data_IF_788349132656
#
_entry.id   IF_788349132656
#
_cell.length_a   1.000
_cell.length_b   1.000
_cell.length_c   1.000
_cell.angle_alpha   90.00
_cell.angle_beta   90.00
_cell.angle_gamma   90.00
#
_symmetry.space_group_name_H-M   'P 1'
#
loop_
_entity.id
_entity.type
_entity.pdbx_description
1 polymer ?
#
# COMPACT_ATOMS: atom_id res chain seq x y z
N UNK A 1 23.60 -21.44 -1.35
CA UNK A 1 25.05 -22.40 -1.49
C UNK A 1 25.42 -21.82 0.28
N UNK A 2 24.72 -21.40 0.85
CA UNK A 2 25.21 -20.74 2.04
C UNK A 2 24.79 -20.76 3.44
N UNK A 3 23.94 -21.80 3.72
CA UNK A 3 23.75 -22.63 4.99
C UNK A 3 24.67 -23.22 5.33
N UNK A 4 24.65 -24.70 5.12
CA UNK A 4 26.08 -25.49 5.04
C UNK A 4 27.27 -25.23 5.36
N UNK A 5 27.83 -23.81 5.07
CA UNK A 5 28.85 -23.14 4.95
C UNK A 5 29.15 -22.45 6.69
N UNK A 6 27.79 -22.22 7.56
CA UNK A 6 27.77 -21.61 7.96
C UNK A 6 27.46 -22.75 9.42
N UNK A 7 27.97 -24.00 9.24
CA UNK A 7 27.53 -24.87 10.09
C UNK A 7 29.51 -25.41 10.58
N UNK A 8 29.83 -25.19 9.69
CA UNK A 8 30.93 -25.44 9.50
C UNK A 8 32.51 -24.84 10.72
N UNK A 9 32.23 -25.34 11.76
CA UNK A 9 32.95 -24.33 13.22
C UNK A 9 34.41 -25.11 13.21
N UNK A 10 35.14 -26.17 12.48
CA UNK A 10 35.80 -26.64 12.35
C UNK A 10 36.29 -27.05 11.03
N UNK A 11 37.52 -26.32 10.30
CA UNK A 11 37.54 -26.62 8.81
C UNK A 11 37.78 -27.95 8.37
N UNK A 12 38.96 -28.45 9.65
CA UNK A 12 39.51 -29.75 9.32
C UNK A 12 38.90 -30.99 9.17
N UNK A 13 37.53 -30.60 9.92
CA UNK A 13 36.30 -31.64 9.69
C UNK A 13 34.90 -30.92 9.78
N UNK A 14 35.11 -30.52 8.32
CA UNK A 14 33.94 -29.89 7.96
C UNK A 14 32.59 -31.02 7.81
N UNK A 15 32.46 -31.83 7.57
CA UNK A 15 31.49 -32.96 7.50
C UNK A 15 30.64 -33.07 8.61
N UNK A 16 31.72 -33.46 9.59
CA UNK A 16 31.35 -34.10 10.86
C UNK A 16 30.45 -32.14 11.89
N UNK A 17 30.85 -31.44 11.28
CA UNK A 17 30.30 -29.93 11.67
C UNK A 17 28.84 -30.02 11.13
N UNK A 18 28.79 -30.58 10.43
CA UNK A 18 27.19 -30.38 9.16
C UNK A 18 27.09 -31.50 10.02
N UNK A 19 26.95 -32.66 10.10
CA UNK A 19 26.64 -33.61 10.82
C UNK A 19 25.86 -33.38 12.10
N UNK A 20 27.03 -32.31 12.99
CA UNK A 20 26.76 -32.44 14.65
C UNK A 20 25.83 -30.98 14.64
N UNK A 21 25.99 -30.30 13.35
CA UNK A 21 24.62 -29.06 13.76
C UNK A 21 23.51 -29.77 13.53
N UNK A 22 23.05 -30.72 12.42
CA UNK A 22 21.89 -31.00 11.64
C UNK A 22 21.08 -32.18 12.78
N UNK A 23 22.11 -32.67 13.52
CA UNK A 23 21.52 -33.19 14.76
C UNK A 23 20.84 -32.53 15.66
N UNK A 24 21.56 -31.75 16.17
CA UNK A 24 21.43 -30.31 17.47
C UNK A 24 20.18 -29.58 16.49
N UNK A 25 19.65 -29.07 15.29
CA UNK A 25 18.55 -28.56 14.57
C UNK A 25 17.38 -29.39 14.42
N UNK A 26 17.84 -31.14 14.75
CA UNK A 26 16.43 -31.74 14.13
C UNK A 26 16.02 -31.63 15.76
N UNK A 27 16.85 -32.39 16.78
CA UNK A 27 16.50 -32.43 17.87
C UNK A 27 15.69 -30.71 18.76
N UNK A 28 16.15 -29.57 17.98
CA UNK A 28 15.04 -28.58 18.37
C UNK A 28 13.99 -28.07 17.91
N UNK A 29 13.96 -28.89 16.64
CA UNK A 29 12.71 -29.00 15.84
C UNK A 29 12.08 -29.86 16.80
N UNK A 30 12.49 -31.44 17.57
CA UNK A 30 11.57 -32.03 18.03
C UNK A 30 11.03 -31.80 19.16
N UNK A 31 11.82 -31.15 19.82
CA UNK A 31 11.37 -30.31 21.19
C UNK A 31 10.44 -29.40 21.00
N UNK A 32 10.63 -28.44 20.03
CA UNK A 32 9.71 -27.57 19.68
C UNK A 32 8.46 -27.34 19.60
N UNK A 33 7.52 -28.70 19.39
CA UNK A 33 6.63 -29.38 19.38
C UNK A 33 6.11 -29.26 20.68
N UNK A 34 6.24 -29.69 21.42
CA UNK A 34 6.24 -30.05 22.62
C UNK A 34 6.14 -28.90 23.90
N UNK A 35 7.51 -27.36 22.99
CA UNK A 35 7.01 -26.30 24.06
C UNK A 35 5.41 -25.56 23.77
N UNK A 36 5.49 -25.26 24.87
CA UNK A 36 4.37 -23.72 24.88
C UNK A 36 4.08 -22.77 23.77
N UNK A 37 3.01 -22.57 23.25
CA UNK A 37 2.77 -21.79 21.79
C UNK A 37 3.32 -20.27 22.22
N UNK A 38 3.38 -19.78 23.56
CA UNK A 38 4.29 -18.80 23.93
C UNK A 38 6.01 -18.64 24.08
N UNK A 39 6.42 -19.72 23.80
CA UNK A 39 7.95 -19.70 23.33
C UNK A 39 8.47 -19.69 22.25
N UNK A 40 8.83 -19.03 21.84
CA UNK A 40 9.18 -18.87 20.13
C UNK A 40 10.03 -19.43 19.80
N UNK A 41 9.76 -20.61 18.26
CA UNK A 41 10.28 -21.46 18.07
C UNK A 41 10.72 -21.60 16.48
N UNK A 42 11.10 -21.94 15.77
CA UNK A 42 11.48 -22.26 14.35
C UNK A 42 9.84 -22.54 13.34
N UNK A 43 9.28 -22.69 14.06
CA UNK A 43 7.05 -23.32 13.74
C UNK A 43 6.57 -22.02 13.54
N UNK A 44 6.77 -21.49 15.33
CA UNK A 44 5.63 -20.28 15.38
C UNK A 44 6.19 -18.78 15.54
N UNK A 45 8.02 -18.90 15.22
CA UNK A 45 8.29 -17.43 14.95
C UNK A 45 7.65 -16.50 14.03
N UNK A 46 7.09 -15.62 14.34
CA UNK A 46 6.56 -14.09 13.69
C UNK A 46 7.70 -14.48 11.91
N UNK A 47 6.91 -14.09 10.96
CA UNK A 47 8.15 -13.82 9.70
C UNK A 47 8.54 -12.32 9.57
N UNK A 48 9.77 -12.37 9.42
CA UNK A 48 10.99 -10.94 9.32
C UNK A 48 9.66 -10.01 9.04
N UNK A 49 9.09 -9.80 8.30
CA UNK A 49 8.12 -8.77 7.83
C UNK A 49 6.63 -9.65 8.19
N UNK A 50 6.54 -9.03 9.72
CA UNK A 50 4.93 -9.58 10.32
C UNK A 50 4.41 -8.08 10.81
N UNK A 51 3.02 -7.71 9.86
CA UNK A 51 2.31 -6.92 9.56
C UNK A 51 1.24 -7.16 10.82
N UNK A 52 1.21 -8.15 11.34
CA UNK A 52 0.29 -8.12 11.95
C UNK A 52 0.48 -7.43 13.11
N UNK A 53 -1.29 -6.31 13.61
CA UNK A 53 -1.32 -5.63 14.13
C UNK A 53 -1.20 -6.49 16.17
N UNK A 54 -0.92 -6.14 17.26
CA UNK A 54 -1.51 -7.35 18.22
C UNK A 54 -3.09 -7.29 18.61
N UNK A 55 -3.80 -8.10 18.98
CA UNK A 55 -4.64 -8.00 18.98
C UNK A 55 -5.33 -7.06 19.74
N UNK A 56 -4.74 -6.38 20.96
CA UNK A 56 -4.98 -4.84 21.69
C UNK A 56 -5.73 -4.01 20.70
N UNK A 57 -4.98 -3.59 19.76
CA UNK A 57 -5.29 -3.15 18.80
C UNK A 57 -6.28 -2.84 18.15
N UNK A 58 -6.98 -4.21 17.79
CA UNK A 58 -8.49 -4.01 17.21
C UNK A 58 -9.19 -3.56 17.45
N UNK A 59 -9.32 -1.77 16.70
CA UNK A 59 -10.08 -1.24 16.84
C UNK A 59 -11.15 -1.61 15.65
N UNK A 60 -12.11 -1.00 16.56
CA UNK A 60 -13.78 -1.12 15.92
C UNK A 60 -13.76 -0.85 14.33
N UNK A 61 -14.49 -1.42 12.98
CA UNK A 61 -14.58 -1.26 11.92
C UNK A 61 -14.59 0.22 11.36
N UNK A 62 -12.96 0.30 11.23
CA UNK A 62 -12.79 1.69 10.78
C UNK A 62 -13.03 2.21 9.42
N UNK A 63 -13.82 2.60 8.47
CA UNK A 63 -13.61 2.97 7.24
C UNK A 63 -11.97 2.52 6.44
N UNK A 64 -11.28 3.27 7.48
CA UNK A 64 -9.56 3.69 7.29
C UNK A 64 -9.19 2.39 8.53
N UNK A 65 -8.92 1.52 8.15
CA UNK A 65 -7.95 0.84 9.31
C UNK A 65 -6.55 1.06 9.07
N UNK A 66 -6.09 1.37 10.45
CA UNK A 66 -4.48 1.27 10.68
C UNK A 66 -3.67 -0.09 10.09
N UNK A 67 -3.66 -0.09 8.99
CA UNK A 67 -2.84 -1.21 8.48
C UNK A 67 -1.45 -1.57 8.20
N UNK A 68 -0.56 -2.12 9.04
CA UNK A 68 1.05 -2.40 9.05
C UNK A 68 1.34 -1.48 10.43
N UNK A 69 2.70 -1.76 10.37
CA UNK A 69 3.40 -1.55 12.06
C UNK A 69 4.26 -0.52 11.08
N UNK A 70 4.70 0.69 12.33
CA UNK A 70 5.63 1.86 11.54
C UNK A 70 6.96 1.27 12.44
N UNK A 71 8.22 1.20 11.63
CA UNK A 71 9.28 1.05 11.97
C UNK A 71 10.45 2.06 12.54
N UNK A 72 11.02 1.61 13.63
CA UNK A 72 11.78 2.58 14.05
C UNK A 72 11.10 3.75 15.13
N UNK A 73 11.40 4.78 15.71
CA UNK A 73 11.23 6.25 16.29
C UNK A 73 10.46 7.05 15.41
N UNK A 74 8.73 7.20 16.01
CA UNK A 74 7.84 8.03 15.18
C UNK A 74 8.60 9.27 14.99
N UNK A 75 8.84 9.62 13.80
CA UNK A 75 9.32 11.84 13.84
C UNK A 75 8.23 12.12 14.34
N UNK A 76 8.40 12.73 15.22
CA UNK A 76 7.38 13.63 16.19
C UNK A 76 7.52 14.39 15.62
N UNK A 77 7.81 15.28 14.60
CA UNK A 77 7.51 16.67 13.66
C UNK A 77 6.27 16.85 12.91
N UNK A 78 5.41 17.26 12.41
CA UNK A 78 4.21 17.38 11.74
C UNK A 78 5.21 17.32 10.42
N UNK A 79 4.45 16.70 9.17
CA UNK A 79 5.06 16.58 7.76
C UNK A 79 3.50 17.58 7.38
N UNK A 80 4.18 18.31 6.82
CA UNK A 80 3.03 19.56 5.64
C UNK A 80 3.14 19.30 4.32
N UNK A 81 2.05 18.25 3.91
CA UNK A 81 1.92 18.00 2.81
C UNK A 81 1.82 18.91 1.79
N UNK A 82 2.27 18.83 0.47
CA UNK A 82 2.08 20.78 -0.45
C UNK A 82 0.89 19.76 -1.27
N UNK A 83 0.31 20.76 -1.71
CA UNK A 83 -1.07 20.87 -2.35
C UNK A 83 -1.17 20.00 -3.46
N UNK A 84 -0.19 19.57 -4.25
CA UNK A 84 -0.21 18.51 -5.35
C UNK A 84 -0.03 17.33 -5.10
N UNK A 85 0.45 17.34 -3.67
CA UNK A 85 0.57 15.57 -3.37
C UNK A 85 -1.14 15.29 -2.59
N UNK A 86 -1.10 16.69 -1.90
CA UNK A 86 -2.97 16.09 -1.44
C UNK A 86 -3.67 16.02 -2.33
N UNK A 87 -3.56 16.83 -3.45
CA UNK A 87 -4.85 16.70 -4.53
C UNK A 87 -4.92 15.27 -5.10
N UNK A 88 -3.14 14.54 -5.28
CA UNK A 88 -3.21 13.66 -6.13
C UNK A 88 -3.16 11.78 -5.08
N UNK A 89 -3.03 12.59 -3.58
CA UNK A 89 -3.68 11.52 -2.60
C UNK A 89 -5.50 11.52 -2.77
N UNK A 90 -5.91 12.45 -2.87
CA UNK A 90 -7.16 12.91 -2.94
C UNK A 90 -8.17 12.34 -3.58
N UNK A 91 -7.53 12.28 -5.31
CA UNK A 91 -7.68 11.78 -6.33
C UNK A 91 -7.55 10.18 -6.20
N UNK A 92 -6.36 9.60 -5.82
CA UNK A 92 -6.13 8.34 -5.81
C UNK A 92 -7.06 7.61 -4.93
N UNK A 93 -7.55 8.01 -4.08
CA UNK A 93 -8.31 7.43 -2.44
C UNK A 93 -9.59 7.71 -3.55
N UNK A 94 -10.57 8.97 -4.20
CA UNK A 94 -11.74 8.99 -4.74
C UNK A 94 -11.81 7.81 -5.57
N UNK A 95 -10.77 7.69 -6.35
CA UNK A 95 -10.80 6.30 -7.40
C UNK A 95 -10.96 5.05 -7.45
N UNK A 96 -10.48 4.34 -6.02
CA UNK A 96 -10.44 3.75 -5.61
C UNK A 96 -11.60 3.21 -4.47
N UNK A 97 -12.13 4.49 -4.05
CA UNK A 97 -13.25 4.25 -2.94
C UNK A 97 -14.66 3.41 -3.38
N UNK A 98 -15.17 2.05 -2.95
CA UNK A 98 -16.23 1.69 -4.02
C UNK A 98 -17.44 2.50 -3.36
N UNK A 99 -17.63 3.62 -2.36
CA UNK A 99 -19.09 4.48 -2.36
C UNK A 99 -18.92 5.74 -2.93
N UNK A 100 -17.62 5.65 -3.71
CA UNK A 100 -17.62 7.10 -4.49
C UNK A 100 -18.02 6.34 -6.21
N UNK A 101 -18.06 5.21 -6.30
CA UNK A 101 -18.42 5.35 -7.65
C UNK A 101 -19.73 5.25 -8.60
N UNK A 102 -20.59 5.35 -7.44
CA UNK A 102 -22.05 6.39 -7.78
C UNK A 102 -21.60 7.49 -8.23
N UNK A 103 -20.94 8.00 -7.88
CA UNK A 103 -20.48 9.65 -7.82
C UNK A 103 -19.42 9.78 -9.30
N UNK A 104 -18.73 8.79 -9.35
CA UNK A 104 -17.82 8.75 -10.44
C UNK A 104 -18.85 8.53 -11.78
N UNK A 105 -20.22 7.93 -11.50
CA UNK A 105 -20.73 7.70 -12.82
C UNK A 105 -21.89 8.65 -12.83
N UNK A 106 -22.01 9.65 -11.78
CA UNK A 106 -22.98 10.36 -11.97
C UNK A 106 -22.22 11.71 -13.05
N UNK A 107 -21.17 12.03 -12.73
CA UNK A 107 -20.09 12.80 -13.07
C UNK A 107 -19.90 12.45 -14.46
N UNK A 108 -19.76 11.30 -15.12
CA UNK A 108 -19.79 11.02 -16.40
C UNK A 108 -20.48 10.85 -17.15
N UNK A 109 -21.96 10.53 -16.97
CA UNK A 109 -23.49 10.88 -17.37
C UNK A 109 -23.66 12.50 -17.04
N UNK A 110 -23.08 13.64 -16.29
CA UNK A 110 -23.67 14.77 -16.27
C UNK A 110 -22.15 15.87 -17.47
N UNK A 111 -21.35 14.77 -17.64
CA UNK A 111 -20.33 15.39 -18.64
C UNK A 111 -21.30 15.09 -19.93
N UNK A 112 -21.60 13.88 -19.95
CA UNK A 112 -22.34 13.63 -21.79
C UNK A 112 -23.53 14.30 -22.05
N UNK A 113 -23.99 14.81 -20.72
CA UNK A 113 -25.58 15.53 -21.28
C UNK A 113 -24.72 16.98 -21.74
N UNK A 114 -24.20 17.83 -20.89
CA UNK A 114 -23.85 19.06 -20.67
C UNK A 114 -22.42 19.53 -21.57
N UNK A 115 -21.75 18.50 -22.11
CA UNK A 115 -21.09 18.57 -23.32
C UNK A 115 -21.05 18.26 -25.10
N UNK A 116 -20.55 19.15 -25.66
CA UNK A 116 -21.22 18.85 -27.07
C UNK A 116 -20.62 17.55 -27.59
N UNK A 117 -21.63 16.95 -28.11
CA UNK A 117 -21.30 15.44 -28.70
C UNK A 117 -20.18 15.03 -29.71
N UNK A 118 -19.41 16.03 -30.15
CA UNK A 118 -18.08 15.84 -31.11
C UNK A 118 -16.89 15.72 -30.17
N UNK A 119 -16.88 15.97 -28.68
CA UNK A 119 -15.38 15.81 -28.41
C UNK A 119 -15.35 14.73 -27.81
N UNK A 120 -13.73 14.23 -28.36
CA UNK A 120 -13.42 12.54 -28.45
C UNK A 120 -13.48 12.28 -26.72
N UNK A 121 -13.44 10.56 -26.92
CA UNK A 121 -13.62 9.99 -25.66
C UNK A 121 -12.20 10.41 -24.83
N UNK A 122 -10.94 10.46 -25.23
CA UNK A 122 -9.77 11.10 -24.38
C UNK A 122 -10.29 12.34 -24.00
N UNK A 123 -10.80 13.02 -24.55
CA UNK A 123 -11.06 14.50 -24.06
C UNK A 123 -11.94 14.16 -22.73
N UNK A 124 -12.96 13.28 -22.73
CA UNK A 124 -13.98 13.03 -22.17
C UNK A 124 -13.24 12.73 -20.69
N UNK A 125 -12.27 11.86 -20.69
CA UNK A 125 -11.82 11.19 -20.00
C UNK A 125 -10.97 11.71 -19.29
N UNK A 126 -10.03 12.84 -20.16
CA UNK A 126 -9.50 13.71 -19.36
C UNK A 126 -10.35 14.56 -18.99
N UNK A 127 -10.95 15.26 -19.02
CA UNK A 127 -11.69 16.28 -18.36
C UNK A 127 -12.29 15.99 -16.81
N UNK A 128 -12.60 14.37 -17.40
CA UNK A 128 -13.19 13.44 -15.52
C UNK A 128 -12.83 13.75 -14.77
N UNK A 129 -11.09 12.63 -14.95
CA UNK A 129 -9.90 13.20 -14.34
C UNK A 129 -9.45 14.85 -13.52
N UNK A 130 -9.81 15.34 -14.20
CA UNK A 130 -9.11 16.65 -13.46
C UNK A 130 -10.40 17.43 -12.34
N UNK A 131 -11.38 17.20 -13.07
CA UNK A 131 -12.71 18.11 -12.74
C UNK A 131 -13.00 17.35 -11.68
N UNK A 132 -12.98 15.93 -11.38
CA UNK A 132 -13.78 15.34 -10.71
C UNK A 132 -13.64 15.79 -9.07
N UNK A 133 -12.69 15.64 -8.85
CA UNK A 133 -12.79 15.90 -7.35
C UNK A 133 -12.73 17.47 -6.78
N UNK A 134 -13.17 18.59 -7.64
CA UNK A 134 -13.96 19.62 -8.00
C UNK A 134 -15.17 19.90 -7.87
N UNK A 135 -15.54 19.34 -8.44
CA UNK A 135 -17.09 18.69 -8.87
C UNK A 135 -18.22 17.88 -7.57
N UNK A 136 -17.47 17.11 -7.29
CA UNK A 136 -17.70 15.87 -6.06
C UNK A 136 -17.38 17.08 -5.10
N UNK A 137 -16.79 17.52 -4.51
CA UNK A 137 -16.75 18.26 -3.45
C UNK A 137 -17.84 19.82 -3.36
N UNK A 138 -18.68 20.00 -4.68
CA UNK A 138 -19.98 20.57 -4.64
C UNK A 138 -20.73 19.68 -5.02
N UNK A 139 -20.94 18.58 -5.53
CA UNK A 139 -22.43 17.72 -5.43
C UNK A 139 -22.24 17.33 -4.06
N UNK A 140 -21.39 16.85 -3.15
CA UNK A 140 -21.31 16.64 -1.81
C UNK A 140 -22.18 17.96 -0.79
N UNK A 141 -22.40 18.97 -1.34
CA UNK A 141 -23.18 19.66 -0.15
C UNK A 141 -24.55 19.75 -0.33
N UNK A 142 -24.69 19.21 -1.50
CA UNK A 142 -26.48 18.81 -1.15
C UNK A 142 -27.01 18.22 0.04
N UNK A 143 -28.61 18.31 0.20
CA UNK A 143 -28.86 17.25 1.25
C UNK A 143 -29.43 16.29 1.36
N UNK A 144 -29.37 15.69 0.18
CA UNK A 144 -29.76 14.00 -0.15
C UNK A 144 -28.10 13.03 0.28
N UNK A 145 -26.64 13.79 0.11
CA UNK A 145 -26.11 13.28 -0.27
C UNK A 145 -25.47 12.56 1.59
N UNK A 146 -25.15 11.47 1.62
CA UNK A 146 -24.62 10.55 3.25
C UNK A 146 -23.43 11.65 4.06
N UNK A 147 -23.39 11.94 5.43
CA UNK A 147 -22.13 12.54 5.61
C UNK A 147 -21.67 11.93 5.61
N UNK A 148 -21.08 10.78 5.40
CA UNK A 148 -19.63 10.00 5.15
C UNK A 148 -19.34 10.30 3.70
N UNK A 149 -20.20 10.78 2.78
CA UNK A 149 -19.60 11.22 1.86
C UNK A 149 -19.48 12.78 1.52
N UNK A 150 -19.82 13.61 2.48
CA UNK A 150 -19.45 15.09 2.84
C UNK A 150 -18.61 14.76 3.12
N UNK A 151 -17.90 13.50 4.19
CA UNK A 151 -16.49 13.54 4.97
C UNK A 151 -15.96 13.66 4.05
N UNK A 152 -15.88 12.58 2.91
CA UNK A 152 -14.50 11.76 1.97
C UNK A 152 -14.17 13.37 0.94
N UNK A 153 -15.62 13.97 0.66
CA UNK A 153 -15.19 14.78 -0.39
C UNK A 153 -14.21 16.33 0.25
N UNK A 154 -13.96 16.38 1.69
CA UNK A 154 -13.17 17.08 2.08
C UNK A 154 -11.77 16.89 1.56
N UNK A 155 -11.35 15.64 1.23
CA UNK A 155 -9.90 15.40 1.36
C UNK A 155 -8.90 15.01 2.52
N UNK A 156 -7.78 14.54 1.96
CA UNK A 156 -6.90 13.90 3.53
C UNK A 156 -6.23 15.45 4.16
N UNK A 157 -6.02 14.75 5.53
CA UNK A 157 -5.56 16.10 6.43
C UNK A 157 -3.74 16.26 5.72
N UNK A 158 -3.68 17.55 5.67
CA UNK A 158 -2.47 18.20 5.19
C UNK A 158 -1.30 18.03 6.15
N UNK A 159 -1.47 18.25 7.56
CA UNK A 159 -0.67 17.44 8.49
C UNK A 159 -0.61 16.14 8.52
N UNK A 160 0.69 15.35 7.90
CA UNK A 160 1.13 14.04 8.00
C UNK A 160 2.07 13.92 9.35
N UNK A 161 1.96 12.22 9.42
CA UNK A 161 2.82 11.71 10.28
C UNK A 161 3.57 10.96 9.64
N UNK A 162 4.88 10.72 9.47
CA UNK A 162 6.26 10.50 8.84
C UNK A 162 6.82 9.10 9.62
N UNK A 163 7.42 8.07 9.00
CA UNK A 163 8.23 7.04 9.55
C UNK A 163 9.31 6.61 8.59
N UNK A 164 10.37 6.22 9.22
CA UNK A 164 11.78 5.90 8.91
C UNK A 164 11.87 4.86 8.18
N UNK A 165 10.39 3.71 8.92
CA UNK A 165 10.19 2.49 7.76
C UNK A 165 9.07 1.92 8.41
N UNK A 166 8.68 1.34 7.14
CA UNK A 166 7.10 0.67 7.05
C UNK A 166 6.71 -1.05 6.68
N UNK A 167 5.74 -1.76 7.82
CA UNK A 167 5.72 -2.95 7.64
C UNK A 167 4.26 -3.06 7.34
N UNK A 168 3.52 -3.56 5.87
CA UNK A 168 2.38 -3.75 5.41
C UNK A 168 2.49 -4.71 4.09
N UNK A 169 1.41 -5.14 4.73
CA UNK A 169 1.55 -6.90 3.50
C UNK A 169 2.46 -7.68 3.31
N UNK A 170 3.20 -7.54 4.69
CA UNK A 170 4.58 -8.52 4.57
C UNK A 170 5.62 -8.04 4.04
N UNK A 171 5.51 -6.78 3.66
CA UNK A 171 6.56 -6.12 2.94
C UNK A 171 7.07 -5.00 3.82
N UNK A 172 9.18 -4.98 3.79
CA UNK A 172 9.32 -3.84 4.49
C UNK A 172 9.91 -2.95 4.07
N UNK A 173 9.33 -1.38 3.78
CA UNK A 173 9.53 -0.19 3.33
C UNK A 173 10.67 0.60 4.00
N UNK A 174 11.55 1.37 3.19
CA UNK A 174 12.38 1.97 4.16
C UNK A 174 12.33 3.67 3.39
N UNK A 175 12.58 4.53 3.82
CA UNK A 175 12.66 5.53 3.14
C UNK A 175 14.02 5.82 2.27
N UNK A 176 13.84 6.19 1.10
CA UNK A 176 15.09 6.12 0.13
C UNK A 176 16.43 7.08 0.98
N UNK A 177 16.81 7.94 1.55
CA UNK A 177 17.64 8.17 2.53
C UNK A 177 18.44 6.95 2.97
N UNK A 178 17.86 6.43 4.16
CA UNK A 178 18.22 5.17 4.92
C UNK A 178 18.69 4.12 3.79
N UNK A 179 17.69 3.96 2.53
CA UNK A 179 18.14 2.34 1.89
C UNK A 179 19.63 3.00 0.69
N UNK A 180 19.82 3.95 0.60
CA UNK A 180 20.68 4.41 -0.37
C UNK A 180 22.07 3.34 0.65
N UNK A 181 22.37 3.33 1.65
CA UNK A 181 23.49 3.07 2.45
C UNK A 181 23.36 1.69 2.72
N UNK A 182 22.21 1.16 2.19
CA UNK A 182 22.39 -0.81 1.91
C UNK A 182 22.27 -1.18 0.51
N UNK A 183 23.21 -2.92 1.31
CA UNK A 183 23.19 -3.29 -0.05
C UNK A 183 21.79 -4.11 -0.95
N UNK A 184 20.55 -3.96 -0.55
CA UNK A 184 19.65 -4.32 -0.83
C UNK A 184 18.78 -2.80 -0.95
N UNK A 185 18.20 -2.66 -1.81
CA UNK A 185 16.88 -1.64 -1.66
C UNK A 185 15.56 -2.31 -1.51
N UNK A 186 14.77 -1.60 -0.68
CA UNK A 186 13.59 -2.23 -0.31
C UNK A 186 12.72 -0.47 -0.23
N UNK A 187 12.70 0.48 -0.79
CA UNK A 187 12.28 1.94 -0.67
C UNK A 187 11.48 2.40 -1.94
N UNK A 188 11.15 1.15 -3.10
CA UNK A 188 10.63 1.07 -4.09
C UNK A 188 8.59 0.72 -3.77
N UNK A 189 7.82 1.21 -4.59
CA UNK A 189 6.67 1.07 -4.43
C UNK A 189 5.88 0.57 -5.60
N UNK A 190 4.99 -0.51 -5.90
CA UNK A 190 4.19 -0.69 -7.25
C UNK A 190 2.97 -0.32 -7.36
N UNK A 191 2.03 0.09 -7.82
CA UNK A 191 0.88 0.47 -8.00
C UNK A 191 0.48 -0.17 -8.90
N UNK A 192 -0.64 -1.21 -9.35
CA UNK A 192 -1.06 -2.08 -10.31
C UNK A 192 -2.59 -0.88 -10.56
N UNK A 193 -2.16 -0.40 -11.41
CA UNK A 193 -3.40 0.78 -11.89
C UNK A 193 -3.98 0.18 -13.00
N UNK A 194 -5.27 0.60 -12.60
CA UNK A 194 -6.51 -0.33 -14.35
C UNK A 194 -6.95 1.03 -14.38
N UNK A 195 -6.80 1.04 -15.47
CA UNK A 195 -7.38 2.37 -16.71
C UNK A 195 -7.54 2.24 -18.16
N UNK A 196 -8.21 3.24 -18.36
CA UNK A 196 -8.76 3.23 -20.00
C UNK A 196 -7.71 3.87 -21.00
N UNK A 197 -7.00 2.85 -21.92
CA UNK A 197 -5.92 3.30 -22.68
C UNK A 197 -5.92 3.91 -23.81
N UNK A 198 -5.71 5.44 -23.87
CA UNK A 198 -5.99 6.04 -25.97
C UNK A 198 -4.72 5.54 -26.10
N UNK A 199 -4.73 5.05 -27.36
CA UNK A 199 -3.40 4.82 -28.54
C UNK A 199 -3.12 6.79 -28.63
N UNK A 200 -4.36 7.40 -28.68
CA UNK A 200 -4.19 8.60 -29.74
C UNK A 200 -5.38 9.86 -28.90
N UNK A 201 -5.21 10.96 -29.07
CA UNK A 201 -6.60 12.00 -28.43
C UNK A 201 -7.59 11.37 -29.46
N UNK A 202 -6.98 10.86 -30.82
CA UNK A 202 -8.36 10.51 -31.61
C UNK A 202 -9.02 9.30 -31.50
N UNK A 203 -8.57 8.31 -30.81
CA UNK A 203 -8.56 6.86 -30.76
C UNK A 203 -10.24 6.83 -29.95
N UNK A 204 -10.79 6.05 -30.98
CA UNK A 204 -11.93 5.70 -31.43
C UNK A 204 -12.55 4.69 -30.20
N UNK A 205 -11.49 3.42 -29.88
CA UNK A 205 -11.85 2.06 -29.32
C UNK A 205 -10.38 1.95 -28.13
N UNK A 206 -10.78 2.81 -27.24
CA UNK A 206 -9.98 2.52 -26.14
C UNK A 206 -9.98 0.83 -25.42
N UNK A 207 -8.81 0.71 -24.98
CA UNK A 207 -8.72 -0.14 -23.77
C UNK A 207 -8.14 -0.41 -22.64
N UNK A 208 -9.12 -1.10 -22.10
CA UNK A 208 -8.52 -1.37 -20.55
C UNK A 208 -7.13 -2.10 -20.27
N UNK A 209 -6.15 -1.29 -19.74
CA UNK A 209 -5.27 -1.78 -19.92
C UNK A 209 -4.57 -1.58 -18.24
N UNK A 210 -3.68 -2.73 -17.66
CA UNK A 210 -3.19 -2.72 -16.12
C UNK A 210 -1.48 -1.75 -16.28
N UNK A 211 -1.42 -1.47 -15.70
CA UNK A 211 0.06 -0.44 -15.40
C UNK A 211 0.81 -0.52 -14.09
N UNK A 212 1.63 -1.17 -13.98
CA UNK A 212 2.75 -1.33 -12.77
C UNK A 212 3.22 0.02 -13.15
N UNK A 213 2.95 1.16 -12.02
CA UNK A 213 3.76 2.17 -11.62
C UNK A 213 4.74 2.17 -10.44
N UNK A 214 5.90 2.38 -11.00
CA UNK A 214 7.28 2.12 -10.05
C UNK A 214 7.42 3.56 -8.97
N UNK A 215 7.45 4.08 -8.17
CA UNK A 215 7.76 5.00 -7.73
C UNK A 215 8.68 4.13 -5.97
#
# INVERSE_FOLDING_TARGET
MGTFKSYIRNRRYPEGCIAEARVGIDCMNLFSRYLHSAVQTRFNKRARNNDECDPSDAETESLFPQKGCPLGARKTDPFILDKKSLSQAHAYFLGNCDEIQEYIREHEQEQEVNNHPRRSKWSKAKDHCQNFSQWFETRALQKDVPDLIKKLSRGPNFVTKRYSGYLINGYRFHIRQRDARRKTQNSGVTVVASTTSFASSKDKNPIAAKFDLLW
#
